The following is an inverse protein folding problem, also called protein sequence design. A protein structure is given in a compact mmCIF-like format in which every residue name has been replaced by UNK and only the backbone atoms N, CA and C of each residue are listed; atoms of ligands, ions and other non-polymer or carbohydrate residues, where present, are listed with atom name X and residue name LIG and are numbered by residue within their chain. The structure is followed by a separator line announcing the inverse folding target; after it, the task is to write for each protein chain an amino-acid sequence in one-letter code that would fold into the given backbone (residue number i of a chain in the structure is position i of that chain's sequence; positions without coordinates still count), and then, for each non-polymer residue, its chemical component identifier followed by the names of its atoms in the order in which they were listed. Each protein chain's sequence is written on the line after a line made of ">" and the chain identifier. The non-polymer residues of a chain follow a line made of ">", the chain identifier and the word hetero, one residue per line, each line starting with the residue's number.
data_IF_949308330372
#
_entry.id   IF_949308330372
#
_cell.length_a   1.000
_cell.length_b   1.000
_cell.length_c   1.000
_cell.angle_alpha   90.00
_cell.angle_beta   90.00
_cell.angle_gamma   90.00
#
_symmetry.space_group_name_H-M   'P 1'
#
loop_
_entity.id
_entity.type
_entity.pdbx_description
1 polymer ?
#
# COMPACT_ATOMS: atom_id res chain seq x y z
N UNK A 1 -0.06 -11.67 -17.70
CA UNK A 1 0.28 -9.96 -17.83
C UNK A 1 1.17 -10.25 -17.12
N UNK A 2 1.91 -8.60 -17.53
CA UNK A 2 3.15 -8.60 -17.43
C UNK A 2 3.53 -8.32 -15.76
N UNK A 3 4.39 -8.96 -15.54
CA UNK A 3 4.47 -9.01 -14.10
C UNK A 3 5.50 -7.15 -13.93
N UNK A 4 5.00 -6.50 -12.36
CA UNK A 4 5.50 -6.01 -12.44
C UNK A 4 6.06 -5.95 -10.99
N UNK A 5 7.75 -4.77 -11.11
CA UNK A 5 8.59 -4.55 -10.41
C UNK A 5 8.41 -3.76 -9.31
N UNK A 6 8.08 -3.66 -7.93
CA UNK A 6 8.57 -3.04 -7.21
C UNK A 6 9.45 -2.73 -6.55
N UNK A 7 9.73 -1.57 -6.23
CA UNK A 7 11.02 -0.99 -5.70
C UNK A 7 10.94 -0.36 -4.47
N UNK A 8 10.68 -0.26 -3.25
CA UNK A 8 10.69 0.11 -2.35
C UNK A 8 11.82 1.22 -2.14
N UNK A 9 11.92 2.02 -1.83
CA UNK A 9 12.94 3.41 -1.75
C UNK A 9 13.33 2.93 -0.42
N UNK A 10 13.42 1.89 0.32
CA UNK A 10 14.02 1.39 1.54
C UNK A 10 15.24 1.35 1.86
N UNK A 11 16.22 1.72 0.82
CA UNK A 11 17.28 1.92 0.65
C UNK A 11 18.65 2.47 1.29
N UNK A 12 17.68 3.71 1.43
CA UNK A 12 18.04 5.05 2.16
C UNK A 12 18.55 4.78 3.73
N UNK A 13 18.21 4.24 4.38
CA UNK A 13 17.95 4.11 5.51
C UNK A 13 18.80 3.24 6.10
N UNK A 14 19.15 2.20 5.42
CA UNK A 14 20.38 0.91 5.57
C UNK A 14 21.85 1.77 4.99
N UNK A 15 21.75 3.11 4.26
CA UNK A 15 23.16 3.85 4.24
C UNK A 15 23.33 4.74 5.00
N UNK A 16 22.54 5.72 6.06
CA UNK A 16 22.35 6.60 6.83
C UNK A 16 23.41 7.93 5.95
N UNK A 17 22.56 7.97 4.73
CA UNK A 17 23.07 8.98 3.63
C UNK A 17 21.93 9.48 2.82
N UNK A 18 21.61 10.60 2.58
CA UNK A 18 20.86 11.65 1.65
C UNK A 18 21.62 11.53 0.72
N UNK A 19 21.28 9.98 -0.31
CA UNK A 19 21.51 10.51 -1.79
C UNK A 19 21.18 11.36 -2.41
N UNK A 20 21.81 12.25 -3.49
CA UNK A 20 21.13 12.92 -4.27
C UNK A 20 19.98 12.64 -5.29
N UNK A 21 19.34 13.29 -5.77
CA UNK A 21 18.51 12.67 -6.76
C UNK A 21 18.84 12.12 -7.90
N UNK A 22 20.16 12.57 -8.48
CA UNK A 22 20.75 11.28 -9.66
C UNK A 22 21.51 10.22 -9.11
N UNK A 23 21.62 10.15 -7.63
CA UNK A 23 22.04 8.91 -7.33
C UNK A 23 20.85 8.02 -7.22
N UNK A 24 19.63 8.31 -6.78
CA UNK A 24 18.93 7.75 -6.70
C UNK A 24 18.12 6.97 -8.27
N UNK A 25 18.27 8.47 -8.87
CA UNK A 25 17.94 8.07 -10.18
C UNK A 25 18.65 6.83 -10.76
N UNK A 26 20.07 6.82 -10.47
CA UNK A 26 21.03 5.73 -11.23
C UNK A 26 21.04 4.43 -10.24
N UNK A 27 20.44 4.36 -9.33
CA UNK A 27 19.97 3.24 -8.65
C UNK A 27 18.76 2.40 -9.35
N UNK A 28 17.78 3.30 -9.13
CA UNK A 28 16.21 2.78 -9.63
C UNK A 28 16.40 2.04 -10.93
N UNK A 29 17.07 2.88 -11.63
CA UNK A 29 17.67 2.68 -13.15
C UNK A 29 18.31 1.16 -13.52
N UNK A 30 19.35 1.14 -12.28
CA UNK A 30 20.19 -0.53 -12.59
C UNK A 30 19.29 -1.17 -11.89
N UNK A 31 18.16 -1.53 -11.05
CA UNK A 31 17.38 -2.58 -10.81
C UNK A 31 16.34 -2.69 -11.25
N UNK A 32 16.21 -1.73 -12.40
CA UNK A 32 15.22 -2.00 -13.49
C UNK A 32 16.19 -2.51 -14.97
N UNK A 33 17.18 -2.14 -14.91
CA UNK A 33 17.63 -2.74 -15.58
C UNK A 33 18.12 -4.22 -15.59
N UNK A 34 18.17 -4.91 -14.60
CA UNK A 34 18.23 -6.12 -14.16
C UNK A 34 16.85 -6.94 -14.68
N UNK A 35 15.89 -6.26 -14.93
CA UNK A 35 14.51 -7.15 -15.22
C UNK A 35 14.08 -6.18 -16.52
N UNK A 36 14.68 -6.25 -17.54
CA UNK A 36 15.00 -5.62 -19.31
C UNK A 36 13.21 -5.34 -19.88
N UNK A 37 12.72 -6.80 -19.53
CA UNK A 37 10.94 -6.99 -20.25
C UNK A 37 10.11 -7.01 -18.67
N UNK A 38 10.39 -5.61 -17.63
CA UNK A 38 9.62 -5.75 -17.06
C UNK A 38 9.08 -3.99 -16.19
N UNK A 39 7.83 -3.99 -16.23
CA UNK A 39 7.03 -2.77 -16.10
C UNK A 39 7.98 -1.88 -14.66
N UNK A 40 8.28 -0.70 -14.74
CA UNK A 40 8.82 -0.35 -13.32
C UNK A 40 7.70 0.55 -12.24
N UNK A 41 7.74 0.30 -11.21
CA UNK A 41 6.51 1.28 -10.52
C UNK A 41 7.33 1.66 -9.57
N UNK A 42 7.61 3.28 -9.12
CA UNK A 42 8.00 3.58 -8.00
C UNK A 42 7.60 3.36 -7.14
N UNK A 43 8.11 3.55 -5.68
CA UNK A 43 7.32 3.19 -4.98
C UNK A 43 7.92 4.81 -3.73
N UNK A 44 7.09 5.59 -3.34
CA UNK A 44 6.85 6.84 -2.74
C UNK A 44 6.59 6.29 -1.28
N UNK A 45 7.84 6.34 -0.47
CA UNK A 45 7.01 5.84 0.82
C UNK A 45 8.15 7.09 1.97
N UNK A 46 8.24 7.74 1.96
CA UNK A 46 8.52 9.04 2.75
C UNK A 46 8.78 9.05 4.07
N UNK A 47 8.13 8.44 4.52
CA UNK A 47 8.06 8.14 6.39
C UNK A 47 8.89 7.27 6.79
N UNK A 48 9.44 6.18 5.77
CA UNK A 48 10.05 5.00 5.58
C UNK A 48 11.37 4.80 4.96
N UNK A 49 11.19 5.76 4.04
CA UNK A 49 12.87 6.11 3.19
C UNK A 49 13.19 7.13 3.59
N UNK A 50 13.20 8.08 4.11
CA UNK A 50 13.92 9.09 4.75
C UNK A 50 14.09 9.97 3.22
N UNK A 51 13.03 9.86 2.10
CA UNK A 51 13.68 10.51 0.78
C UNK A 51 12.06 10.43 0.34
N UNK A 52 11.54 11.75 -0.23
CA UNK A 52 10.28 11.96 -0.99
C UNK A 52 10.62 12.12 -2.49
N UNK A 53 9.55 11.24 -2.85
CA UNK A 53 9.90 11.41 -4.54
C UNK A 53 9.58 12.60 -4.97
N UNK A 54 10.33 13.42 -5.37
CA UNK A 54 10.02 14.83 -6.27
C UNK A 54 9.85 15.05 -7.56
N UNK A 55 9.03 16.58 -8.23
CA UNK A 55 8.99 16.20 -9.56
C UNK A 55 10.10 15.87 -10.52
N UNK A 56 11.36 16.85 -10.12
CA UNK A 56 12.35 16.33 -10.98
C UNK A 56 13.13 15.13 -10.50
N UNK A 57 13.10 14.25 -9.82
CA UNK A 57 13.66 13.13 -9.38
C UNK A 57 12.52 12.38 -10.69
N UNK A 58 10.75 12.16 -9.94
CA UNK A 58 10.09 11.39 -11.05
C UNK A 58 10.41 12.05 -12.69
N UNK A 59 10.95 12.83 -13.26
CA UNK A 59 11.03 13.12 -14.71
C UNK A 59 12.40 12.50 -14.87
N UNK A 60 13.78 12.86 -14.44
CA UNK A 60 14.72 11.93 -14.64
C UNK A 60 14.23 10.54 -14.88
N UNK A 61 13.28 10.19 -14.26
CA UNK A 61 12.77 8.82 -13.57
C UNK A 61 12.19 8.13 -15.14
N UNK A 62 10.99 9.63 -16.22
CA UNK A 62 10.12 9.28 -16.88
C UNK A 62 10.75 8.82 -18.59
N UNK A 63 12.59 8.78 -18.13
CA UNK A 63 13.12 8.93 -19.11
C UNK A 63 13.32 7.46 -19.45
N UNK A 64 13.16 6.43 -18.38
CA UNK A 64 13.23 5.12 -19.05
C UNK A 64 11.62 4.77 -19.27
N UNK A 65 11.73 4.32 -20.29
CA UNK A 65 10.45 4.30 -20.49
C UNK A 65 9.64 3.13 -19.97
N UNK A 66 10.29 2.16 -19.10
CA UNK A 66 9.29 1.18 -18.26
C UNK A 66 8.79 1.77 -16.81
N UNK A 67 9.03 2.72 -16.95
CA UNK A 67 8.78 3.83 -15.53
C UNK A 67 7.40 4.16 -16.08
N UNK A 68 6.30 2.90 -15.52
CA UNK A 68 4.82 3.67 -16.27
C UNK A 68 4.08 3.91 -15.19
N UNK A 69 4.62 4.09 -13.98
CA UNK A 69 3.91 4.57 -12.62
C UNK A 69 4.46 4.67 -11.07
N UNK A 70 3.67 5.20 -10.07
CA UNK A 70 3.84 5.45 -8.76
C UNK A 70 3.14 4.35 -8.09
N UNK A 71 3.27 3.71 -6.92
CA UNK A 71 2.36 4.12 -5.62
C UNK A 71 3.00 4.79 -4.61
N UNK A 72 1.73 5.46 -4.00
CA UNK A 72 2.26 6.75 -3.25
C UNK A 72 1.47 6.16 -2.09
N UNK A 73 3.25 5.88 -1.37
CA UNK A 73 2.20 5.78 0.37
C UNK A 73 2.52 7.19 1.04
N UNK A 74 3.11 8.33 0.23
CA UNK A 74 3.11 9.67 1.54
C UNK A 74 2.12 9.57 1.35
N UNK A 75 1.60 10.62 2.87
CA UNK A 75 0.42 10.90 3.69
C UNK A 75 -0.54 11.96 3.05
N UNK A 76 -0.02 13.09 2.37
CA UNK A 76 -1.12 13.74 1.65
C UNK A 76 -1.05 13.28 0.42
N UNK A 77 -2.64 13.38 0.32
CA UNK A 77 -3.56 12.78 -0.83
C UNK A 77 -3.19 13.74 -2.24
N UNK A 78 -3.26 14.59 -1.70
CA UNK A 78 -2.30 15.56 -3.51
C UNK A 78 -1.62 14.97 -4.03
N UNK A 79 -0.66 14.62 -3.44
CA UNK A 79 0.50 13.64 -3.85
C UNK A 79 0.21 12.85 -5.46
N UNK A 80 -1.25 11.97 -5.07
CA UNK A 80 -1.28 11.12 -5.77
C UNK A 80 -2.14 11.67 -7.40
N UNK A 81 -2.75 13.19 -7.40
CA UNK A 81 -2.88 13.90 -8.46
C UNK A 81 -1.54 14.55 -9.03
N UNK A 82 -1.28 15.20 -8.20
CA UNK A 82 0.91 15.59 -8.88
C UNK A 82 1.39 14.16 -9.83
N UNK A 83 1.39 12.91 -9.02
CA UNK A 83 2.19 12.09 -10.17
C UNK A 83 1.13 11.39 -11.39
N UNK A 84 -0.47 11.49 -11.42
CA UNK A 84 -1.14 11.39 -12.25
C UNK A 84 -1.60 12.91 -13.52
N UNK A 85 -0.57 13.77 -13.02
CA UNK A 85 -0.69 15.08 -13.87
C UNK A 85 0.24 15.02 -14.95
N UNK A 86 1.05 13.98 -14.63
CA UNK A 86 2.77 13.19 -15.42
C UNK A 86 2.37 12.48 -15.89
N UNK A 87 1.03 11.99 -16.04
CA UNK A 87 0.45 11.08 -17.01
C UNK A 87 1.06 9.14 -16.39
N UNK A 88 1.06 9.16 -15.19
CA UNK A 88 1.27 7.64 -14.42
C UNK A 88 -0.04 7.35 -13.90
N UNK A 89 0.03 5.72 -14.24
CA UNK A 89 -0.55 5.22 -13.10
C UNK A 89 -0.06 5.47 -11.70
N UNK A 90 -1.10 5.47 -10.86
CA UNK A 90 -1.02 6.31 -9.29
C UNK A 90 -1.92 5.15 -8.80
N UNK A 91 -0.76 3.96 -7.57
CA UNK A 91 -1.59 3.41 -6.86
C UNK A 91 -1.75 3.95 -5.94
N UNK A 92 -3.13 3.92 -5.00
CA UNK A 92 -2.88 4.24 -3.50
C UNK A 92 -2.12 3.69 -2.52
N UNK A 93 -1.35 3.96 -1.65
CA UNK A 93 -0.67 3.19 -0.52
C UNK A 93 -1.09 2.95 0.29
N UNK A 94 -1.71 4.31 1.27
CA UNK A 94 -2.12 4.43 2.77
C UNK A 94 -3.66 3.51 2.37
N UNK A 95 -4.42 2.28 3.00
CA UNK A 95 -5.22 1.63 3.09
C UNK A 95 -6.31 2.21 3.61
N UNK A 96 -6.09 3.30 4.48
CA UNK A 96 -7.22 4.13 5.11
C UNK A 96 -7.39 5.37 4.34
N UNK A 97 -6.44 5.14 3.68
CA UNK A 97 -6.77 6.74 2.59
C UNK A 97 -7.53 5.96 0.97
N UNK A 98 -8.02 5.01 0.75
CA UNK A 98 -8.59 4.25 -0.48
C UNK A 98 -9.06 5.41 -1.50
N UNK A 99 -10.17 5.60 -0.54
CA UNK A 99 -11.65 6.25 -1.20
C UNK A 99 -10.74 7.92 -1.72
N UNK A 100 -10.15 8.21 -0.34
CA UNK A 100 -9.34 9.71 -0.79
C UNK A 100 -8.73 9.76 -1.39
N UNK A 101 -7.70 8.21 -2.09
CA UNK A 101 -6.70 8.29 -3.12
C UNK A 101 -7.51 8.38 -4.51
N UNK A 102 -8.69 8.00 -4.63
CA UNK A 102 -9.29 7.12 -5.85
C UNK A 102 -9.97 8.69 -6.74
N UNK A 103 -10.48 9.30 -5.36
CA UNK A 103 -10.89 11.03 -5.60
C UNK A 103 -9.98 11.63 -6.41
N UNK A 104 -8.55 11.76 -5.91
CA UNK A 104 -7.29 12.29 -6.57
C UNK A 104 -6.98 11.96 -7.60
N UNK A 105 -7.26 10.90 -8.23
CA UNK A 105 -6.88 9.87 -9.88
C UNK A 105 -5.96 8.83 -9.21
N UNK A 106 -6.19 8.10 -8.18
CA UNK A 106 -5.43 7.08 -8.20
C UNK A 106 -6.21 5.91 -8.83
N UNK A 107 -5.62 5.06 -9.79
CA UNK A 107 -6.07 3.95 -10.83
C UNK A 107 -6.47 2.65 -9.59
N UNK A 108 -5.59 2.27 -8.67
CA UNK A 108 -5.95 1.07 -7.89
C UNK A 108 -5.46 1.60 -6.77
N UNK A 109 -5.98 0.38 -5.73
CA UNK A 109 -4.94 0.45 -4.73
C UNK A 109 -3.80 -0.46 -4.18
N UNK A 110 -2.72 -0.47 -3.56
CA UNK A 110 -1.97 -1.14 -2.95
C UNK A 110 -1.12 -1.40 -1.68
N UNK A 111 -1.68 -2.35 -0.54
CA UNK A 111 -1.50 -2.07 0.67
C UNK A 111 -1.74 -3.05 1.27
N UNK A 112 -0.98 -3.55 2.56
CA UNK A 112 -1.14 -4.92 3.15
C UNK A 112 -2.68 -5.27 3.80
N UNK A 113 -3.49 -4.43 3.91
CA UNK A 113 -4.55 -5.12 4.55
C UNK A 113 -5.78 -5.59 3.38
N UNK A 114 -5.57 -5.38 2.49
CA UNK A 114 -6.19 -6.02 0.93
C UNK A 114 -6.04 -7.51 0.95
N UNK A 115 -5.12 -8.00 2.03
CA UNK A 115 -5.34 -9.37 1.89
C UNK A 115 -5.91 -10.06 2.49
N UNK A 116 -6.18 -9.85 3.93
CA UNK A 116 -7.23 -10.04 4.80
C UNK A 116 -8.76 -9.49 4.57
N UNK A 117 -9.04 -8.57 3.46
CA UNK A 117 -10.49 -8.11 3.19
C UNK A 117 -10.30 -7.65 2.09
N UNK A 118 -10.06 -8.24 0.97
CA UNK A 118 -10.22 -7.76 -0.70
C UNK A 118 -10.99 -7.09 -0.85
N UNK A 119 -12.66 -8.23 -0.56
CA UNK A 119 -13.67 -8.03 -0.73
C UNK A 119 -14.88 -6.31 -0.84
N UNK A 120 -14.09 -5.87 0.80
CA UNK A 120 -14.05 -4.44 1.34
C UNK A 120 -13.56 -3.83 0.91
N UNK A 121 -12.26 -3.80 -0.24
CA UNK A 121 -11.73 -2.37 -1.04
C UNK A 121 -12.39 -2.52 -2.73
N UNK A 122 -12.87 -3.88 -3.24
CA UNK A 122 -13.31 -4.17 -4.35
C UNK A 122 -14.57 -3.49 -4.07
N UNK A 123 -15.41 -3.74 -3.23
CA UNK A 123 -16.45 -2.81 -3.00
C UNK A 123 -17.11 -1.28 -2.68
N UNK A 124 -15.47 -0.71 -2.37
CA UNK A 124 -15.40 0.76 -2.19
C UNK A 124 -14.84 1.13 -3.60
N UNK A 125 -14.20 0.39 -4.20
CA UNK A 125 -13.64 0.76 -5.91
C UNK A 125 -15.26 0.65 -6.58
N UNK A 126 -15.92 -0.68 -6.31
CA UNK A 126 -17.06 -0.58 -7.23
C UNK A 126 -18.27 0.62 -6.96
N UNK A 127 -18.67 1.14 -6.49
CA UNK A 127 -19.26 2.62 -5.59
C UNK A 127 -18.91 3.31 -5.94
N UNK A 128 -17.08 3.72 -5.97
CA UNK A 128 -16.72 4.90 -6.39
C UNK A 128 -16.80 4.86 -8.20
N UNK A 129 -16.37 3.73 -8.79
CA UNK A 129 -16.87 3.57 -10.40
C UNK A 129 -18.08 4.31 -10.37
N UNK A 130 -19.09 4.18 -9.77
CA UNK A 130 -20.72 3.78 -9.79
C UNK A 130 -20.92 5.50 -9.68
N UNK A 131 -20.01 6.36 -8.92
CA UNK A 131 -20.22 7.97 -8.23
C UNK A 131 -21.57 7.94 -6.95
N UNK A 132 -21.46 6.19 -6.27
CA UNK A 132 -22.25 6.09 -5.76
C UNK A 132 -21.10 6.29 -3.87
N UNK A 133 -21.01 7.84 -3.73
CA UNK A 133 -19.83 8.08 -2.83
C UNK A 133 -20.14 7.77 -1.31
N UNK A 134 -21.33 7.99 -1.00
CA UNK A 134 -21.80 7.82 0.40
C UNK A 134 -21.65 6.49 0.83
N UNK A 135 -22.32 5.38 -0.61
CA UNK A 135 -21.61 3.77 -0.31
C UNK A 135 -20.31 3.43 0.25
N UNK A 136 -19.43 4.22 -0.78
CA UNK A 136 -17.99 3.98 -0.93
C UNK A 136 -17.11 4.51 0.52
N UNK A 137 -18.22 5.28 1.07
CA UNK A 137 -17.51 5.91 2.29
C UNK A 137 -17.87 5.13 3.68
N UNK A 138 -18.83 4.41 3.58
CA UNK A 138 -19.18 3.86 4.49
C UNK A 138 -18.61 2.29 4.81
N UNK A 139 -18.17 1.92 3.37
CA UNK A 139 -17.50 0.64 3.46
C UNK A 139 -15.87 1.03 3.80
N UNK A 140 -15.77 2.33 3.50
CA UNK A 140 -13.57 2.94 3.67
C UNK A 140 -13.92 3.16 5.50
N UNK A 141 -15.16 3.61 6.38
CA UNK A 141 -15.14 3.76 7.37
C UNK A 141 -14.93 2.66 8.40
N UNK A 142 -15.63 1.43 7.75
CA UNK A 142 -15.80 -0.13 7.95
C UNK A 142 -14.09 -0.53 8.23
N UNK A 143 -13.75 -0.45 6.89
CA UNK A 143 -12.35 -0.83 6.37
C UNK A 143 -11.38 -0.21 7.70
N UNK A 144 -11.61 1.03 8.27
CA UNK A 144 -10.49 1.94 9.00
C UNK A 144 -11.01 1.50 10.25
N UNK A 145 -11.90 0.91 10.79
CA UNK A 145 -12.23 0.95 11.92
C UNK A 145 -11.44 -0.85 12.16
N UNK A 146 -11.51 -1.40 11.49
CA UNK A 146 -11.00 -2.88 11.47
C UNK A 146 -9.44 -2.73 11.40
N UNK A 147 -8.74 -1.74 10.89
CA UNK A 147 -7.56 -1.22 10.44
C UNK A 147 -6.92 -0.72 11.89
N UNK A 148 -7.95 -0.17 12.76
CA UNK A 148 -7.19 0.57 14.12
C UNK A 148 -7.72 -0.76 15.18
N UNK A 149 -8.42 -1.69 14.62
CA UNK A 149 -8.47 -2.60 15.39
C UNK A 149 -7.24 -3.71 15.62
N UNK A 150 -6.63 -3.93 14.70
CA UNK A 150 -6.00 -4.61 14.18
C UNK A 150 -4.55 -4.30 14.50
N UNK A 151 -4.91 -2.86 14.11
CA UNK A 151 -3.54 -1.89 15.09
C UNK A 151 -2.99 -1.88 16.64
N UNK A 152 -4.47 -2.36 17.52
CA UNK A 152 -4.31 -2.20 18.81
C UNK A 152 -3.14 -3.42 19.75
N UNK A 153 -2.74 -4.49 18.72
CA UNK A 153 -2.41 -5.39 19.21
C UNK A 153 -0.35 -4.74 19.44
N UNK A 154 -0.35 -5.63 20.35
CA UNK A 154 1.11 -5.91 20.67
C UNK A 154 2.14 -5.92 19.70
N UNK A 155 1.63 -6.92 18.74
CA UNK A 155 2.70 -7.35 18.06
C UNK A 155 2.04 -6.67 16.71
N UNK A 156 3.50 -6.75 15.71
CA UNK A 156 3.13 -5.54 14.61
C UNK A 156 1.97 -6.35 13.24
N UNK A 157 1.56 -5.19 12.83
CA UNK A 157 0.01 -5.30 11.91
C UNK A 157 0.06 -6.18 11.11
N UNK A 158 1.27 -6.34 10.31
CA UNK A 158 1.75 -7.82 9.30
C UNK A 158 1.37 -9.15 10.62
N UNK A 159 1.57 -8.75 11.36
CA UNK A 159 1.56 -10.32 12.72
C UNK A 159 0.39 -10.82 12.82
N UNK A 160 -0.51 -9.61 12.53
CA UNK A 160 -1.93 -9.56 13.06
C UNK A 160 -2.52 -10.34 11.98
N UNK A 161 -1.89 -9.79 10.93
CA UNK A 161 -2.94 -10.12 8.93
C UNK A 161 -2.63 -11.54 9.15
N UNK A 162 -1.38 -12.16 9.04
CA UNK A 162 -1.04 -13.16 8.82
C UNK A 162 -1.67 -14.31 9.89
N UNK A 163 -2.12 -13.87 11.06
CA UNK A 163 -3.05 -14.76 12.20
C UNK A 163 -4.00 -14.83 11.27
N UNK A 164 -4.66 -13.94 11.12
CA UNK A 164 -5.86 -13.53 10.51
C UNK A 164 -6.19 -14.41 9.38
N UNK A 165 -5.18 -14.62 8.36
CA UNK A 165 -5.14 -15.24 7.23
C UNK A 165 -4.79 -17.28 7.25
N UNK A 166 -4.36 -17.09 8.44
CA UNK A 166 -4.07 -18.58 9.24
C UNK A 166 -5.54 -18.98 9.80
N UNK A 167 -6.24 -18.33 10.02
CA UNK A 167 -7.69 -18.85 10.13
C UNK A 167 -8.55 -19.50 9.16
N UNK A 168 -8.22 -18.31 8.01
CA UNK A 168 -8.87 -18.90 6.72
C UNK A 168 -8.41 -19.18 5.62
N UNK A 169 -7.52 -20.67 6.38
CA UNK A 169 -6.98 -21.59 5.89
C UNK A 169 -5.55 -21.44 5.03
N UNK A 170 -4.82 -19.83 5.29
CA UNK A 170 -3.54 -19.39 4.51
C UNK A 170 -2.58 -19.00 5.75
N UNK A 171 -2.15 -20.33 6.14
CA UNK A 171 -1.06 -20.26 7.08
C UNK A 171 0.50 -19.31 6.31
N UNK A 172 0.71 -18.00 6.30
CA UNK A 172 1.92 -17.11 6.08
C UNK A 172 3.27 -17.08 6.75
N UNK A 173 2.74 -18.08 7.99
CA UNK A 173 3.84 -18.12 9.09
C UNK A 173 3.72 -16.48 9.95
N UNK A 174 5.10 -16.25 10.85
CA UNK A 174 5.14 -14.79 11.23
C UNK A 174 5.88 -14.11 10.68
N UNK A 175 6.04 -12.54 11.55
CA UNK A 175 7.06 -11.61 11.02
C UNK A 175 8.24 -11.83 11.17
N UNK A 176 9.44 -11.04 10.56
CA UNK A 176 10.55 -11.21 10.59
C UNK A 176 10.87 -10.21 11.44
N UNK A 177 11.90 -10.65 12.49
CA UNK A 177 12.91 -9.72 12.88
C UNK A 177 13.41 -8.13 12.65
N UNK A 178 13.02 -6.95 12.71
CA UNK A 178 12.74 -6.67 13.72
C UNK A 178 11.09 -6.21 14.64
N UNK A 179 10.57 -6.94 13.04
CA UNK A 179 9.43 -6.61 13.63
C UNK A 179 8.70 -6.86 14.81
N UNK A 180 7.93 -6.80 15.81
CA UNK A 180 7.68 -7.96 17.19
C UNK A 180 6.38 -8.74 16.62
N UNK A 181 6.74 -9.66 16.86
CA UNK A 181 5.75 -11.26 16.54
C UNK A 181 4.45 -10.63 17.83
N UNK A 182 3.87 -11.83 17.74
CA UNK A 182 2.17 -11.90 18.31
C UNK A 182 2.61 -11.98 19.63
N UNK A 183 1.90 -11.58 21.04
CA UNK A 183 1.75 -12.77 22.28
C UNK A 183 0.80 -12.72 22.77
N UNK A 184 0.39 -13.96 23.62
CA UNK A 184 -0.51 -14.34 23.83
C UNK A 184 -1.60 -13.40 24.03
N UNK A 185 -1.96 -12.29 24.55
CA UNK A 185 -2.80 -11.53 24.63
C UNK A 185 -3.23 -10.72 23.83
N UNK A 186 -2.57 -10.78 22.22
CA UNK A 186 -3.07 -10.38 21.40
C UNK A 186 -4.16 -11.57 20.61
N UNK A 187 -4.13 -12.52 20.88
CA UNK A 187 -5.38 -13.77 20.33
C UNK A 187 -6.32 -12.81 20.14
N UNK A 188 -6.98 -12.12 21.46
CA UNK A 188 -8.42 -11.39 21.30
C UNK A 188 -8.32 -10.61 20.26
N UNK A 189 -7.67 -9.76 20.06
CA UNK A 189 -7.32 -8.64 18.98
C UNK A 189 -7.55 -9.56 17.44
N UNK A 190 -7.36 -10.41 17.16
CA UNK A 190 -6.73 -11.36 16.12
C UNK A 190 -8.26 -12.06 16.19
N UNK A 191 -8.75 -12.48 17.09
CA UNK A 191 -9.93 -13.17 16.63
C UNK A 191 -11.60 -12.01 16.74
N UNK A 192 -11.49 -10.27 17.47
CA UNK A 192 -11.90 -9.80 17.26
C UNK A 192 -11.70 -9.11 15.86
N UNK A 193 -10.80 -8.88 15.16
CA UNK A 193 -10.29 -8.34 14.23
C UNK A 193 -11.26 -9.16 13.22
N UNK A 194 -10.81 -10.47 13.09
CA UNK A 194 -11.16 -11.50 12.03
C UNK A 194 -12.90 -11.55 12.17
N UNK A 195 -13.19 -11.30 13.23
CA UNK A 195 -14.86 -11.07 13.31
C UNK A 195 -15.40 -10.19 12.65
N UNK A 196 -15.12 -8.99 12.85
CA UNK A 196 -15.42 -7.71 12.27
C UNK A 196 -15.29 -7.77 10.50
N UNK A 197 -14.07 -8.45 10.40
CA UNK A 197 -14.12 -8.51 8.59
C UNK A 197 -15.66 -9.42 8.12
N UNK A 198 -15.68 -10.42 9.25
CA UNK A 198 -16.48 -11.57 8.26
C UNK A 198 -17.93 -10.45 8.53
N UNK A 199 -18.00 -10.11 9.69
CA UNK A 199 -19.33 -9.36 9.60
C UNK A 199 -19.60 -8.20 8.64
N UNK A 200 -18.57 -7.26 7.76
CA UNK A 200 -18.50 -6.22 7.26
C UNK A 200 -18.54 -7.39 5.97
N UNK A 201 -17.82 -8.08 5.44
CA UNK A 201 -18.23 -8.65 4.06
C UNK A 201 -19.80 -9.38 3.90
N UNK A 202 -19.89 -10.17 4.95
CA UNK A 202 -21.63 -9.74 4.81
C UNK A 202 -22.61 -9.19 4.86
N UNK A 203 -22.12 -7.82 5.38
CA UNK A 203 -23.05 -6.60 5.21
C UNK A 203 -23.04 -5.82 3.84
N UNK A 204 -21.75 -6.30 3.29
CA UNK A 204 -21.45 -4.97 2.22
C UNK A 204 -21.58 -5.98 0.94
N UNK A 205 -20.97 -6.94 1.23
CA UNK A 205 -20.63 -8.06 0.04
C UNK A 205 -21.23 -8.97 -0.29
#
# INVERSE_FOLDING_TARGET
>A
MPSVLYTASTFSHILNFHLPEYGIAQYWNDISAAAPNTDFVIYNIPQLAGVALTTSLLREMKKNPRVIGVKNSSMPTQDIQMWHDEDLLVFNGPDEQFISGLAMGACAGIGGTYAVMPELFLKVYEHFQKGEMEAARQIQNEIDHIIYKMCSAHGNLYAVQKAILAKDGVPCGSVRKPMPALIDSDAAVVDEAHAMIAAAVAKFC
#
